data_IF_108966466076
#
_entry.id   IF_108966466076
#
_cell.length_a   1.000
_cell.length_b   1.000
_cell.length_c   1.000
_cell.angle_alpha   90.00
_cell.angle_beta   90.00
_cell.angle_gamma   90.00
#
_symmetry.space_group_name_H-M   'P 1'
#
loop_
_entity.id
_entity.type
_entity.pdbx_description
1 polymer ?
#
# COMPACT_ATOMS: atom_id res chain seq x y z
N UNK A 1 27.55 -24.39 -17.56
CA UNK A 1 25.77 -24.56 -17.82
C UNK A 1 25.44 -23.58 -16.34
N UNK A 2 25.78 -23.09 -15.50
CA UNK A 2 24.80 -22.32 -14.34
C UNK A 2 24.65 -21.13 -14.82
N UNK A 3 25.24 -20.43 -15.44
CA UNK A 3 25.54 -19.06 -15.77
C UNK A 3 23.72 -18.87 -16.64
N UNK A 4 23.43 -20.02 -17.12
CA UNK A 4 21.92 -19.65 -18.65
C UNK A 4 21.00 -20.15 -17.61
N UNK A 5 21.04 -20.84 -16.24
CA UNK A 5 19.85 -21.30 -15.88
C UNK A 5 19.46 -20.37 -14.58
N UNK A 6 21.03 -19.33 -14.02
CA UNK A 6 20.76 -17.94 -13.12
C UNK A 6 20.16 -17.27 -13.72
N UNK A 7 20.77 -16.73 -14.69
CA UNK A 7 19.99 -16.03 -15.70
C UNK A 7 18.76 -15.76 -16.37
N UNK A 8 17.81 -17.01 -16.26
CA UNK A 8 17.04 -17.07 -16.72
C UNK A 8 15.79 -17.02 -15.09
N UNK A 9 16.72 -17.60 -14.40
CA UNK A 9 15.64 -17.31 -12.61
C UNK A 9 15.66 -16.00 -12.51
N UNK A 10 16.51 -15.24 -12.45
CA UNK A 10 16.58 -13.97 -12.13
C UNK A 10 15.67 -13.07 -13.15
N UNK A 11 15.71 -13.31 -14.43
CA UNK A 11 14.74 -12.75 -15.11
C UNK A 11 13.08 -12.85 -15.01
N UNK A 12 13.10 -13.89 -14.51
CA UNK A 12 11.76 -14.97 -14.07
C UNK A 12 11.46 -13.62 -13.13
N UNK A 13 11.83 -13.86 -11.80
CA UNK A 13 11.57 -13.28 -10.33
C UNK A 13 11.64 -11.51 -11.63
N UNK A 14 12.31 -11.13 -11.87
CA UNK A 14 12.27 -9.21 -12.36
C UNK A 14 10.97 -9.38 -13.31
N UNK A 15 10.91 -10.17 -14.08
CA UNK A 15 9.40 -10.41 -14.76
C UNK A 15 8.22 -10.22 -13.99
N UNK A 16 8.59 -10.76 -12.62
CA UNK A 16 7.08 -10.64 -11.45
C UNK A 16 6.21 -9.64 -11.34
N UNK A 17 7.15 -8.66 -11.37
CA UNK A 17 6.88 -7.03 -11.16
C UNK A 17 5.07 -7.01 -11.90
N UNK A 18 5.18 -7.63 -12.96
CA UNK A 18 4.27 -7.16 -13.85
C UNK A 18 3.20 -7.50 -13.25
N UNK A 19 2.96 -9.00 -12.77
CA UNK A 19 1.64 -9.69 -12.15
C UNK A 19 1.04 -8.55 -11.25
N UNK A 20 1.59 -7.31 -10.68
CA UNK A 20 1.11 -6.34 -10.10
C UNK A 20 -0.14 -5.41 -10.53
N UNK A 21 0.40 -5.46 -11.96
CA UNK A 21 -0.11 -4.65 -12.95
C UNK A 21 -1.87 -4.57 -12.83
N UNK A 22 -2.01 -5.60 -12.98
CA UNK A 22 -3.93 -6.00 -12.99
C UNK A 22 -4.39 -5.88 -11.84
N UNK A 23 -3.73 -5.61 -10.39
CA UNK A 23 -4.37 -5.65 -9.08
C UNK A 23 -4.53 -3.67 -9.24
N UNK A 24 -3.35 -3.55 -9.83
CA UNK A 24 -3.75 -1.63 -9.82
C UNK A 24 -4.78 -1.31 -10.72
N UNK A 25 -4.64 -2.14 -11.88
CA UNK A 25 -6.05 -1.63 -12.02
C UNK A 25 -7.39 -2.14 -12.05
N UNK A 26 -7.59 -3.68 -11.28
CA UNK A 26 -8.74 -3.70 -10.20
C UNK A 26 -9.09 -2.88 -8.71
N UNK A 27 -7.71 -2.34 -8.43
CA UNK A 27 -8.06 -1.05 -7.61
C UNK A 27 -8.50 0.58 -7.94
N UNK A 28 -8.51 0.61 -9.63
CA UNK A 28 -8.72 1.79 -10.35
C UNK A 28 -10.60 1.32 -10.69
N UNK A 29 -10.80 0.20 -11.14
CA UNK A 29 -12.17 0.00 -11.23
C UNK A 29 -12.53 -0.18 -9.70
N UNK A 30 -12.23 -0.95 -8.90
CA UNK A 30 -13.11 -0.28 -7.01
C UNK A 30 -13.47 0.99 -7.35
N UNK A 31 -12.55 1.55 -7.52
CA UNK A 31 -12.40 2.92 -6.87
C UNK A 31 -13.50 3.42 -7.70
N UNK A 32 -13.74 3.59 -9.36
CA UNK A 32 -14.45 4.08 -10.12
C UNK A 32 -16.00 3.48 -9.81
N UNK A 33 -16.30 2.08 -9.16
CA UNK A 33 -17.70 1.75 -8.32
C UNK A 33 -18.08 2.46 -7.63
N UNK A 34 -16.80 2.75 -6.64
CA UNK A 34 -17.32 3.36 -5.44
C UNK A 34 -18.09 4.76 -5.82
N UNK A 35 -17.27 5.70 -6.80
CA UNK A 35 -17.46 7.23 -7.21
C UNK A 35 -18.94 6.82 -7.88
N UNK A 36 -19.30 6.20 -8.48
CA UNK A 36 -20.54 5.84 -9.16
C UNK A 36 -21.67 6.05 -8.25
N UNK A 37 -21.38 5.10 -7.18
CA UNK A 37 -22.60 4.99 -5.78
C UNK A 37 -22.61 5.90 -5.53
N UNK A 38 -21.38 6.53 -4.87
CA UNK A 38 -21.70 7.77 -4.36
C UNK A 38 -22.23 8.68 -5.24
N UNK A 39 -22.22 9.04 -6.70
CA UNK A 39 -22.77 9.94 -7.28
C UNK A 39 -24.54 9.62 -7.45
N UNK A 40 -24.39 8.55 -6.95
CA UNK A 40 -25.97 8.19 -7.40
C UNK A 40 -26.85 8.44 -5.70
N UNK A 41 -26.13 8.35 -4.80
CA UNK A 41 -26.24 8.08 -3.16
C UNK A 41 -26.72 10.00 -3.37
N UNK A 42 -25.90 10.84 -3.69
CA UNK A 42 -25.81 12.20 -3.56
C UNK A 42 -26.77 12.68 -4.31
N UNK A 43 -27.04 12.44 -5.46
CA UNK A 43 -28.54 12.90 -6.46
C UNK A 43 -29.74 12.66 -5.81
N UNK A 44 -30.45 11.49 -5.11
CA UNK A 44 -30.94 10.91 -4.51
C UNK A 44 -30.87 11.72 -3.42
N UNK A 45 -29.95 11.63 -2.74
CA UNK A 45 -30.58 12.71 -1.25
C UNK A 45 -30.58 14.10 -1.34
N UNK A 46 -30.17 14.54 -2.92
CA UNK A 46 -30.78 16.29 -3.35
C UNK A 46 -31.66 16.37 -4.14
N UNK A 47 -32.34 15.16 -4.35
CA UNK A 47 -34.21 14.93 -4.40
C UNK A 47 -35.25 14.90 -3.34
N UNK A 48 -34.52 14.94 -2.07
CA UNK A 48 -35.54 14.98 -1.03
C UNK A 48 -35.42 16.86 -0.02
N UNK A 49 -34.14 17.38 -0.53
CA UNK A 49 -33.65 18.58 -0.20
C UNK A 49 -35.14 19.69 0.28
N UNK A 50 -36.73 19.38 0.10
CA UNK A 50 -37.20 20.10 1.15
C UNK A 50 -37.45 19.68 2.52
N UNK A 51 -37.20 18.45 2.39
CA UNK A 51 -36.98 17.75 4.17
C UNK A 51 -36.11 17.76 4.98
N UNK A 52 -34.98 18.41 4.70
CA UNK A 52 -33.49 18.47 5.11
C UNK A 52 -33.53 19.10 6.79
N UNK A 53 -33.59 18.05 7.63
CA UNK A 53 -33.04 18.65 8.94
C UNK A 53 -31.50 19.34 8.96
N UNK A 54 -31.07 20.11 10.07
CA UNK A 54 -29.67 19.95 9.86
C UNK A 54 -29.06 18.71 10.37
N UNK A 55 -29.53 18.13 11.10
CA UNK A 55 -28.65 16.87 11.38
C UNK A 55 -28.43 15.82 10.36
N UNK A 56 -29.60 15.62 9.39
CA UNK A 56 -29.29 15.11 8.09
C UNK A 56 -28.72 16.05 7.04
N UNK A 57 -28.40 17.30 7.24
CA UNK A 57 -27.14 17.98 6.18
C UNK A 57 -25.79 17.26 7.06
N UNK A 58 -25.79 17.28 8.22
CA UNK A 58 -24.03 17.39 8.85
C UNK A 58 -23.98 15.97 8.89
N UNK A 59 -25.06 14.74 9.03
CA UNK A 59 -24.50 13.43 8.32
C UNK A 59 -24.38 13.50 6.61
N UNK A 60 -24.81 14.08 6.10
CA UNK A 60 -24.52 13.97 4.56
C UNK A 60 -23.13 14.30 4.54
N UNK A 61 -22.67 15.55 5.41
CA UNK A 61 -21.23 16.13 4.64
C UNK A 61 -20.73 15.16 5.33
N UNK A 62 -20.55 14.46 6.91
CA UNK A 62 -19.67 13.51 7.05
C UNK A 62 -19.55 11.94 6.26
N UNK A 63 -20.27 11.88 5.65
CA UNK A 63 -20.37 10.54 4.38
C UNK A 63 -19.47 10.59 3.38
N UNK A 64 -19.80 12.22 2.85
CA UNK A 64 -18.93 12.65 1.82
C UNK A 64 -17.78 12.75 2.02
N UNK A 65 -17.66 13.49 3.47
CA UNK A 65 -16.11 12.99 3.72
C UNK A 65 -15.38 11.55 3.96
N UNK A 66 -15.89 10.97 4.47
CA UNK A 66 -15.64 9.79 4.94
C UNK A 66 -15.06 8.52 3.06
N UNK A 67 -16.29 8.79 2.36
CA UNK A 67 -16.16 8.23 0.92
C UNK A 67 -14.35 9.33 0.61
N UNK A 68 -14.51 10.65 0.44
CA UNK A 68 -13.11 10.89 -0.08
C UNK A 68 -12.04 10.38 0.36
N UNK A 69 -12.08 10.10 1.93
CA UNK A 69 -10.90 9.80 2.64
C UNK A 69 -10.67 8.25 1.96
N UNK A 70 -11.70 7.08 1.85
CA UNK A 70 -11.29 5.93 1.39
C UNK A 70 -10.60 5.77 -0.36
N UNK A 71 -11.35 7.05 -1.32
CA UNK A 71 -10.45 7.15 -2.16
C UNK A 71 -9.02 7.54 -2.31
N UNK A 72 -8.89 8.61 -1.16
CA UNK A 72 -7.54 9.20 -1.87
C UNK A 72 -6.53 8.02 -0.93
N UNK A 73 -6.74 7.15 -0.19
CA UNK A 73 -6.03 6.15 0.60
C UNK A 73 -5.89 4.96 -0.86
N UNK A 74 -6.89 4.87 -1.36
CA UNK A 74 -6.29 3.73 -2.76
C UNK A 74 -5.55 4.50 -3.87
N UNK A 75 -6.17 5.59 -3.94
CA UNK A 75 -4.72 6.43 -4.95
C UNK A 75 -3.85 6.41 -4.88
N UNK A 76 -3.28 7.12 -3.08
CA UNK A 76 -1.73 6.64 -2.32
C UNK A 76 -1.37 5.09 -2.69
N UNK A 77 -1.98 3.99 -2.68
CA UNK A 77 -2.20 2.92 -2.52
C UNK A 77 -1.55 2.48 -3.55
N UNK A 78 -2.18 2.76 -5.40
CA UNK A 78 -2.30 2.73 -6.85
C UNK A 78 -0.80 3.38 -6.93
N UNK A 79 -0.64 4.61 -6.36
CA UNK A 79 1.07 5.61 -7.16
C UNK A 79 1.81 4.85 -6.10
N UNK A 80 1.90 4.74 -4.96
CA UNK A 80 2.77 4.20 -4.24
C UNK A 80 3.25 2.98 -4.99
N UNK A 81 2.45 1.59 -4.68
CA UNK A 81 2.65 0.48 -5.53
C UNK A 81 3.29 0.79 -6.80
N UNK A 82 2.95 1.08 -7.81
CA UNK A 82 3.42 1.66 -9.21
C UNK A 82 4.67 1.61 -9.01
N UNK A 83 4.45 3.07 -8.22
CA UNK A 83 6.18 3.66 -8.77
C UNK A 83 7.13 3.00 -7.99
N UNK A 84 6.71 2.51 -7.17
CA UNK A 84 8.21 1.25 -6.07
C UNK A 84 8.21 0.09 -6.39
N UNK A 85 7.45 -0.59 -7.32
CA UNK A 85 7.39 -1.92 -7.85
C UNK A 85 7.35 -2.11 -9.17
N UNK A 86 6.95 -1.43 -10.27
CA UNK A 86 6.65 -1.47 -11.81
C UNK A 86 7.85 -0.40 -12.27
N UNK A 87 7.52 0.68 -11.88
CA UNK A 87 7.89 1.86 -12.92
C UNK A 87 9.73 1.86 -12.34
N UNK A 88 9.89 2.10 -10.93
CA UNK A 88 11.25 2.43 -10.66
C UNK A 88 12.21 1.05 -10.95
N UNK A 89 11.51 -0.01 -11.06
CA UNK A 89 12.60 -1.30 -11.73
C UNK A 89 12.67 -1.15 -13.28
N UNK A 90 11.73 -0.74 -14.22
CA UNK A 90 11.57 -0.29 -15.53
C UNK A 90 12.87 0.42 -15.77
N UNK A 91 12.76 1.29 -15.02
CA UNK A 91 13.57 2.58 -15.19
C UNK A 91 15.15 2.31 -15.07
N UNK A 92 15.41 1.08 -14.44
CA UNK A 92 16.42 0.28 -13.92
C UNK A 92 16.68 -0.86 -14.87
N UNK A 93 16.14 -0.80 -15.59
CA UNK A 93 15.97 -1.88 -16.62
C UNK A 93 16.53 -0.88 -18.43
N UNK A 94 15.70 0.03 -18.47
CA UNK A 94 15.94 0.56 -19.49
C UNK A 94 17.46 1.32 -19.64
N UNK A 95 18.07 1.73 -18.41
CA UNK A 95 19.65 2.49 -18.20
C UNK A 95 20.60 1.62 -18.66
N UNK A 96 20.09 0.11 -18.62
CA UNK A 96 21.64 -0.97 -18.55
C UNK A 96 21.63 -1.48 -19.74
N UNK A 97 22.07 -1.87 -20.73
CA UNK A 97 23.40 -2.98 -21.49
C UNK A 97 23.77 -3.73 -20.78
N UNK A 98 23.58 -5.00 -20.70
CA UNK A 98 24.85 -6.23 -20.41
C UNK A 98 24.93 -6.62 -18.30
N UNK A 99 24.99 -5.33 -17.79
CA UNK A 99 25.26 -5.57 -16.37
C UNK A 99 23.68 -5.51 -15.33
N UNK A 100 22.49 -5.94 -15.85
CA UNK A 100 21.29 -5.79 -14.64
C UNK A 100 21.65 -6.46 -13.50
N UNK A 101 22.43 -7.79 -13.85
CA UNK A 101 22.74 -9.23 -12.66
C UNK A 101 23.50 -8.57 -11.62
N UNK A 102 24.54 -7.36 -11.74
CA UNK A 102 25.16 -7.02 -10.72
C UNK A 102 24.52 -6.02 -9.59
N UNK A 103 23.38 -5.70 -10.50
CA UNK A 103 22.53 -4.88 -9.30
C UNK A 103 21.83 -5.51 -7.92
N UNK A 104 21.80 -6.99 -8.50
CA UNK A 104 21.18 -7.90 -7.49
C UNK A 104 22.03 -8.57 -6.73
N UNK A 105 23.61 -8.56 -6.92
CA UNK A 105 24.91 -8.83 -6.42
C UNK A 105 25.22 -7.50 -5.23
N UNK A 106 24.65 -6.15 -5.13
CA UNK A 106 25.41 -5.51 -4.48
C UNK A 106 24.29 -4.87 -3.55
N UNK A 107 22.96 -5.73 -3.06
CA UNK A 107 21.37 -5.94 -2.48
C UNK A 107 22.20 -5.74 -0.64
N UNK A 108 23.10 -4.56 -0.53
CA UNK A 108 23.06 -4.86 0.79
C UNK A 108 21.79 -5.39 1.79
N UNK A 109 21.88 -6.74 2.70
CA UNK A 109 20.80 -7.41 3.32
C UNK A 109 20.34 -7.10 4.37
N UNK A 110 21.05 -5.53 4.89
CA UNK A 110 20.48 -4.33 6.10
C UNK A 110 19.72 -3.48 5.23
N UNK A 111 19.90 -3.47 3.97
CA UNK A 111 18.86 -2.52 3.15
C UNK A 111 17.33 -3.33 3.15
N UNK A 112 17.68 -4.57 2.83
CA UNK A 112 16.43 -5.57 2.17
C UNK A 112 15.70 -5.47 3.41
N UNK A 113 16.11 -5.94 4.40
CA UNK A 113 15.61 -5.75 5.81
C UNK A 113 14.99 -4.65 6.28
N UNK A 114 15.62 -3.47 6.34
CA UNK A 114 14.67 -2.46 6.22
C UNK A 114 13.38 -2.30 5.05
N UNK A 115 13.67 -2.72 4.06
CA UNK A 115 12.72 -2.41 3.24
C UNK A 115 11.24 -3.44 3.54
N UNK A 116 11.83 -4.73 3.87
CA UNK A 116 10.45 -5.92 4.33
C UNK A 116 9.93 -5.31 5.58
N UNK A 117 10.79 -4.73 6.40
CA UNK A 117 10.00 -4.36 7.55
C UNK A 117 9.02 -3.27 7.75
N UNK A 118 9.65 -1.92 6.30
CA UNK A 118 8.88 -0.84 6.27
C UNK A 118 7.07 -1.74 5.18
N UNK A 119 7.60 -2.54 4.39
CA UNK A 119 6.36 -3.29 3.87
C UNK A 119 5.34 -3.85 5.02
N UNK A 120 5.88 -4.43 5.88
CA UNK A 120 5.02 -5.27 6.77
C UNK A 120 4.33 -3.92 7.75
N UNK A 121 4.63 -3.17 7.93
CA UNK A 121 3.95 -2.60 8.74
C UNK A 121 3.42 -1.27 7.94
N UNK A 122 3.54 -1.36 6.77
CA UNK A 122 2.34 -0.96 5.51
C UNK A 122 1.07 -1.36 5.35
N UNK A 123 1.63 -3.19 5.10
CA UNK A 123 0.54 -3.82 4.92
C UNK A 123 -0.61 -4.00 6.13
N UNK A 124 0.18 -4.05 7.51
CA UNK A 124 -0.41 -4.20 8.82
C UNK A 124 -1.53 -2.70 9.19
N UNK A 125 -0.89 -1.72 8.42
CA UNK A 125 -1.70 -0.59 8.88
C UNK A 125 -2.81 -0.47 8.14
N UNK A 126 -2.74 -1.20 6.68
CA UNK A 126 -4.03 -1.09 5.51
C UNK A 126 -4.69 -2.56 6.45
N UNK A 127 -4.82 -3.09 6.95
CA UNK A 127 -5.41 -4.40 7.42
C UNK A 127 -6.53 -3.82 8.34
N UNK A 128 -5.50 -3.12 9.35
CA UNK A 128 -5.93 -2.26 10.39
C UNK A 128 -7.63 -1.24 10.46
N UNK A 129 -7.07 -0.36 9.40
CA UNK A 129 -7.66 0.29 8.88
C UNK A 129 -9.38 0.44 8.28
N UNK A 130 -9.49 -1.62 7.73
CA UNK A 130 -9.97 -2.17 6.71
C UNK A 130 -11.13 -2.52 8.10
N UNK A 131 -10.43 -3.24 9.46
CA UNK A 131 -10.56 -3.47 9.88
C UNK A 131 -12.02 -2.68 10.93
N UNK A 132 -11.36 -1.46 11.23
CA UNK A 132 -12.10 -0.18 11.98
C UNK A 132 -13.14 0.36 10.78
N UNK A 133 -13.34 0.42 9.52
CA UNK A 133 -14.05 0.80 8.40
C UNK A 133 -15.09 -0.33 8.54
N UNK A 134 -14.74 -1.58 9.34
CA UNK A 134 -15.93 -2.23 8.72
C UNK A 134 -17.13 -2.22 9.19
N UNK A 135 -18.29 -2.44 8.80
CA UNK A 135 -19.80 -2.31 9.62
C UNK A 135 -19.63 -3.49 10.71
N UNK A 136 -19.27 -4.26 11.03
CA UNK A 136 -18.82 -5.44 11.81
C UNK A 136 -17.81 -5.09 12.72
N UNK A 137 -18.06 -4.39 13.53
CA UNK A 137 -16.60 -4.20 14.76
C UNK A 137 -16.53 -4.73 15.64
N UNK A 138 -15.27 -5.71 15.36
CA UNK A 138 -15.38 -6.47 16.37
C UNK A 138 -14.08 -6.37 17.60
N UNK A 139 -13.89 -5.17 18.25
CA UNK A 139 -13.37 -5.01 19.34
C UNK A 139 -11.92 -6.12 19.66
N UNK A 140 -12.41 -7.27 19.65
CA UNK A 140 -11.15 -7.58 20.41
C UNK A 140 -10.00 -8.52 19.27
N UNK A 141 -10.81 -8.49 18.10
CA UNK A 141 -10.19 -8.45 16.82
C UNK A 141 -9.18 -7.17 16.37
N UNK A 142 -9.81 -6.45 16.78
CA UNK A 142 -9.22 -5.05 16.66
C UNK A 142 -7.93 -4.90 17.52
N UNK A 143 -8.18 -4.75 19.20
CA UNK A 143 -7.16 -4.70 20.05
C UNK A 143 -6.01 -5.53 19.55
N UNK A 144 -6.38 -7.20 19.19
CA UNK A 144 -5.06 -7.91 18.60
C UNK A 144 -4.70 -6.76 17.77
N UNK A 145 -4.92 -6.58 16.47
CA UNK A 145 -4.28 -5.97 15.46
C UNK A 145 -3.51 -4.79 15.87
N UNK A 146 -3.95 -3.74 16.94
CA UNK A 146 -3.31 -2.67 17.51
C UNK A 146 -1.84 -3.22 17.82
N UNK A 147 -2.04 -4.25 18.78
CA UNK A 147 -0.99 -5.12 19.26
C UNK A 147 0.06 -5.37 18.04
N UNK A 148 -0.31 -6.26 17.48
CA UNK A 148 0.87 -6.68 16.82
C UNK A 148 0.97 -4.96 15.73
N UNK A 149 0.31 -4.58 14.99
CA UNK A 149 1.15 -3.37 14.63
C UNK A 149 2.16 -2.30 15.60
N UNK A 150 1.96 -2.51 16.66
CA UNK A 150 3.01 -2.06 17.37
C UNK A 150 4.02 -2.55 17.84
N UNK A 151 3.74 -4.00 17.71
CA UNK A 151 5.19 -4.97 17.40
C UNK A 151 5.58 -4.94 16.42
N UNK A 152 5.52 -4.46 14.80
CA UNK A 152 5.77 -3.95 14.05
C UNK A 152 6.65 -2.80 13.80
N UNK A 153 5.87 -1.83 14.66
CA UNK A 153 7.01 -0.58 14.63
C UNK A 153 7.72 -0.34 15.52
N UNK A 154 7.74 -0.93 17.08
CA UNK A 154 9.05 -0.99 17.95
C UNK A 154 9.99 -1.91 17.31
N UNK A 155 9.91 -3.09 16.69
CA UNK A 155 10.92 -3.62 15.95
C UNK A 155 11.69 -3.10 14.57
N UNK A 156 10.56 -2.50 13.71
CA UNK A 156 11.81 -1.60 13.03
C UNK A 156 12.15 -0.33 13.78
N UNK A 157 11.85 -0.02 14.89
CA UNK A 157 12.56 1.29 15.59
C UNK A 157 13.53 0.20 15.67
N UNK A 158 13.85 -0.41 16.64
CA UNK A 158 15.22 -1.27 17.43
C UNK A 158 15.79 -1.71 16.40
N UNK A 159 15.69 -2.13 14.73
CA UNK A 159 16.47 -2.89 14.20
C UNK A 159 17.11 -1.33 13.48
N UNK A 160 16.63 -0.14 13.37
CA UNK A 160 16.99 1.17 12.93
C UNK A 160 18.25 1.94 13.55
N UNK A 161 17.60 0.99 15.16
CA UNK A 161 18.80 2.08 16.19
C UNK A 161 19.59 1.54 16.07
N UNK A 162 19.71 -0.04 16.02
CA UNK A 162 20.73 -0.56 16.49
C UNK A 162 21.90 -0.22 14.57
N UNK A 163 21.51 -0.43 13.94
CA UNK A 163 22.50 0.04 12.35
C UNK A 163 22.74 1.47 12.78
N UNK A 164 22.45 2.68 13.42
CA UNK A 164 22.85 3.53 14.06
C UNK A 164 23.98 3.48 14.62
N UNK A 165 23.46 2.81 15.98
CA UNK A 165 25.25 2.50 16.92
C UNK A 165 26.48 1.78 16.26
N UNK A 166 25.52 0.84 15.33
CA UNK A 166 26.31 -0.13 14.32
C UNK A 166 27.27 0.88 13.55
N UNK A 167 27.01 1.37 12.86
CA UNK A 167 28.13 2.49 12.15
C UNK A 167 28.34 3.98 12.77
N UNK A 168 28.50 4.08 13.97
CA UNK A 168 29.02 5.23 14.78
C UNK A 168 30.55 4.45 15.17
N UNK A 169 31.13 3.51 14.93
CA UNK A 169 32.02 1.93 15.58
C UNK A 169 33.20 2.36 14.64
N UNK A 170 32.81 2.83 13.19
CA UNK A 170 34.02 2.76 12.20
C UNK A 170 33.99 3.77 11.54
#
# INVERSE_FOLDING_TARGET
MSNKLEKAIEWSIFQSRWLQVPVYLGMCIVMAMYSYVFCKEVVCNLGEIEMFTEESMLMLAIGVVDVSMVLNLIIVCIIGGYWSFVSRLEIVEKDKDNSQFNYLGMINPNTLKHKLMISLISISAVHLLESFVSPNIDAHRIAIQIAIHLVFVVSALAITFMDKIGHSHH
#
